data_IF_296749130686
#
_entry.id   IF_296749130686
#
_cell.length_a   1.000
_cell.length_b   1.000
_cell.length_c   1.000
_cell.angle_alpha   90.00
_cell.angle_beta   90.00
_cell.angle_gamma   90.00
#
_symmetry.space_group_name_H-M   'P 1'
#
loop_
_entity.id
_entity.type
_entity.pdbx_description
1 polymer ?
#
# COMPACT_ATOMS: atom_id res chain seq x y z
N UNK A 1 -9.84 9.22 12.14
CA UNK A 1 -8.90 8.19 12.64
C UNK A 1 -9.78 6.90 12.38
N UNK A 2 -9.98 5.71 12.09
CA UNK A 2 -10.37 4.63 12.52
C UNK A 2 -9.96 4.58 13.60
N UNK A 3 -10.58 3.60 14.18
CA UNK A 3 -9.70 2.86 15.86
C UNK A 3 -9.19 3.59 16.62
N UNK A 4 -9.27 4.86 16.74
CA UNK A 4 -8.39 5.95 16.97
C UNK A 4 -9.40 6.01 18.99
N UNK A 5 -8.74 5.64 19.88
CA UNK A 5 -9.28 6.41 21.17
C UNK A 5 -8.77 7.89 21.67
N UNK A 6 -8.10 8.25 20.83
CA UNK A 6 -7.21 9.37 21.14
C UNK A 6 -8.76 10.45 21.05
N UNK A 7 -8.48 11.71 22.01
CA UNK A 7 -9.36 12.94 21.87
C UNK A 7 -9.30 13.66 20.90
N UNK A 8 -10.23 14.59 20.33
CA UNK A 8 -9.50 15.97 19.53
C UNK A 8 -8.64 16.41 19.75
N UNK A 9 -8.40 16.79 21.17
CA UNK A 9 -6.79 17.79 21.63
C UNK A 9 -5.88 16.92 21.65
N UNK A 10 -5.99 15.44 21.57
CA UNK A 10 -4.47 15.01 21.62
C UNK A 10 -4.84 15.00 20.12
N UNK A 11 -5.71 14.83 18.44
CA UNK A 11 -5.40 14.84 17.71
C UNK A 11 -4.53 15.74 17.07
N UNK A 12 -5.02 16.94 17.60
CA UNK A 12 -4.69 18.67 17.51
C UNK A 12 -3.30 18.42 17.61
N UNK A 13 -2.91 18.14 18.98
CA UNK A 13 -1.45 18.49 19.79
C UNK A 13 -0.41 17.33 18.56
N UNK A 14 -0.89 15.86 18.24
CA UNK A 14 -0.05 15.04 17.23
C UNK A 14 -0.07 16.13 16.02
N UNK A 15 -0.87 16.68 15.41
CA UNK A 15 -0.79 17.00 14.31
C UNK A 15 -0.16 18.49 14.08
N UNK A 16 0.03 19.24 15.27
CA UNK A 16 0.99 20.67 16.20
C UNK A 16 2.53 20.01 15.72
N UNK A 17 2.40 19.10 16.55
CA UNK A 17 4.03 18.39 16.41
C UNK A 17 4.42 17.90 15.42
N UNK A 18 3.63 17.27 14.37
CA UNK A 18 4.14 16.97 13.33
C UNK A 18 4.01 17.75 12.13
N UNK A 19 3.98 18.46 12.49
CA UNK A 19 3.85 20.25 11.19
C UNK A 19 4.59 21.05 11.63
N UNK A 20 5.19 21.20 13.27
CA UNK A 20 6.17 21.82 13.29
C UNK A 20 5.59 23.66 14.36
N UNK A 21 4.38 23.22 14.47
CA UNK A 21 3.21 24.86 14.38
C UNK A 21 3.75 24.65 16.13
N UNK A 22 3.65 26.09 16.36
CA UNK A 22 3.67 26.66 17.16
C UNK A 22 2.04 27.26 18.35
N UNK A 23 1.88 26.59 19.31
CA UNK A 23 0.50 26.39 20.19
C UNK A 23 0.44 28.09 20.60
N UNK A 24 1.16 28.74 20.66
CA UNK A 24 1.51 30.29 20.89
C UNK A 24 0.93 31.32 19.44
N UNK A 25 0.88 30.64 18.15
CA UNK A 25 0.71 31.50 17.32
C UNK A 25 -0.34 31.02 16.78
N UNK A 26 -1.86 32.20 17.25
CA UNK A 26 -2.68 31.33 16.81
C UNK A 26 -3.45 31.25 15.11
N UNK A 27 -2.54 31.43 14.72
CA UNK A 27 -3.01 31.17 12.94
C UNK A 27 -2.26 29.87 13.05
N UNK A 28 -1.36 29.39 13.80
CA UNK A 28 -1.12 27.74 13.75
C UNK A 28 -1.84 26.91 14.36
N UNK A 29 -2.70 27.50 15.34
CA UNK A 29 -3.54 26.77 15.97
C UNK A 29 -4.93 26.76 15.08
N UNK A 30 -5.48 27.45 14.28
CA UNK A 30 -6.56 27.57 13.50
C UNK A 30 -6.14 26.98 12.37
N UNK A 31 -5.04 26.72 11.78
CA UNK A 31 -4.21 26.10 10.94
C UNK A 31 -4.98 24.08 11.10
N UNK A 32 -4.00 23.95 12.48
CA UNK A 32 -3.88 22.53 12.80
C UNK A 32 -6.08 22.15 13.39
N UNK A 33 -6.07 23.01 13.74
CA UNK A 33 -8.08 23.23 14.01
C UNK A 33 -8.53 22.98 12.93
N UNK A 34 -8.34 23.75 11.70
CA UNK A 34 -9.10 23.44 10.26
C UNK A 34 -8.93 22.08 9.71
N UNK A 35 -8.10 20.95 10.01
CA UNK A 35 -7.64 19.62 9.66
C UNK A 35 -8.06 18.86 10.68
N UNK A 36 -8.47 19.07 11.71
CA UNK A 36 -8.55 18.00 12.82
C UNK A 36 -10.07 18.52 13.19
N UNK A 37 -11.21 17.79 12.07
CA UNK A 37 -12.62 17.80 13.00
C UNK A 37 -13.28 16.45 12.84
N UNK A 38 -13.93 16.44 13.63
CA UNK A 38 -15.07 14.76 14.14
C UNK A 38 -15.89 14.76 12.91
N UNK A 39 -16.09 15.08 12.64
CA UNK A 39 -17.35 15.11 11.07
C UNK A 39 -16.31 14.79 10.14
N UNK A 40 -15.08 15.25 9.53
CA UNK A 40 -14.22 15.47 8.43
C UNK A 40 -13.12 13.67 8.89
N UNK A 41 -13.23 13.93 10.18
CA UNK A 41 -11.94 12.13 10.36
C UNK A 41 -12.89 11.29 9.90
N UNK A 42 -14.26 11.22 10.46
CA UNK A 42 -15.30 10.42 10.43
C UNK A 42 -15.62 10.15 8.76
N UNK A 43 -15.70 11.33 8.07
CA UNK A 43 -16.63 11.36 6.66
C UNK A 43 -15.11 10.40 5.75
N UNK A 44 -14.16 10.72 6.08
CA UNK A 44 -13.51 9.49 5.38
C UNK A 44 -13.33 8.33 5.23
N UNK A 45 -13.55 7.63 6.43
CA UNK A 45 -13.89 6.31 6.54
C UNK A 45 -14.93 5.70 6.02
N UNK A 46 -16.23 6.36 6.07
CA UNK A 46 -17.71 6.23 4.96
C UNK A 46 -16.73 6.44 3.29
N UNK A 47 -16.55 7.17 2.69
CA UNK A 47 -15.69 8.03 1.97
C UNK A 47 -15.28 6.22 1.30
N UNK A 48 -14.40 6.28 1.95
CA UNK A 48 -13.93 4.62 1.49
C UNK A 48 -14.55 3.23 1.53
N UNK A 49 -15.40 3.56 2.00
CA UNK A 49 -16.05 2.75 2.14
C UNK A 49 -17.13 2.39 1.02
N UNK A 50 -17.95 3.75 0.94
CA UNK A 50 -18.31 3.53 -0.49
C UNK A 50 -17.59 3.85 -1.90
N UNK A 51 -16.67 3.66 -2.08
CA UNK A 51 -15.26 3.72 -2.93
C UNK A 51 -15.03 5.23 -3.28
N UNK A 52 -15.45 6.26 -2.93
CA UNK A 52 -15.33 7.55 -3.63
C UNK A 52 -13.78 8.09 -3.91
N UNK A 53 -13.35 7.36 -2.62
CA UNK A 53 -11.54 7.11 -2.42
C UNK A 53 -10.96 5.61 -3.08
N UNK A 54 -9.98 5.86 -3.85
CA UNK A 54 -9.90 4.84 -4.50
C UNK A 54 -8.74 4.48 -4.23
N UNK A 55 -7.63 5.01 -3.68
CA UNK A 55 -6.63 4.46 -3.91
C UNK A 55 -6.16 4.64 -1.42
N UNK A 56 -5.52 3.72 -0.96
CA UNK A 56 -4.97 4.49 0.11
C UNK A 56 -3.31 4.53 0.23
N UNK A 57 -2.55 5.21 0.59
CA UNK A 57 -1.04 6.09 0.44
C UNK A 57 -0.86 5.54 2.14
N UNK A 58 0.74 5.54 1.94
CA UNK A 58 1.08 5.24 3.57
C UNK A 58 1.72 6.76 4.58
N UNK A 59 2.18 7.76 2.96
CA UNK A 59 2.99 8.89 3.19
C UNK A 59 3.98 9.01 4.05
N UNK A 60 4.34 7.98 3.59
CA UNK A 60 5.75 6.92 3.88
C UNK A 60 7.25 8.31 4.15
N UNK A 61 7.40 8.92 3.30
CA UNK A 61 8.56 10.17 2.78
C UNK A 61 8.24 11.13 4.38
N UNK A 62 7.05 11.64 4.49
CA UNK A 62 6.35 12.30 5.55
C UNK A 62 6.27 12.01 7.14
N UNK A 63 5.44 11.79 7.33
CA UNK A 63 4.51 11.28 8.35
C UNK A 63 3.97 9.86 8.87
N UNK A 64 3.79 9.54 7.32
CA UNK A 64 3.18 8.06 7.27
C UNK A 64 4.44 6.98 7.72
N UNK A 65 3.59 5.40 7.56
CA UNK A 65 4.29 4.01 8.07
C UNK A 65 4.11 3.37 7.05
N UNK A 66 5.04 2.77 6.04
CA UNK A 66 4.87 1.94 4.81
C UNK A 66 4.33 0.55 5.47
N UNK A 67 4.82 0.32 6.41
CA UNK A 67 4.24 -1.59 6.96
C UNK A 67 3.05 -1.08 7.41
N UNK A 68 2.39 -0.01 7.99
CA UNK A 68 1.17 -0.03 8.85
C UNK A 68 -0.44 -0.26 7.42
N UNK A 69 -0.17 0.44 5.94
CA UNK A 69 -0.88 0.75 5.15
C UNK A 69 -1.95 0.10 4.89
N UNK A 70 -1.34 -1.62 4.86
CA UNK A 70 -2.01 -2.80 4.84
C UNK A 70 -3.37 -3.11 5.88
N UNK A 71 -2.71 -3.01 7.31
CA UNK A 71 -3.36 -3.49 8.67
C UNK A 71 -4.39 -2.30 8.44
N UNK A 72 -3.90 -0.94 8.28
CA UNK A 72 -4.93 0.28 8.40
C UNK A 72 -5.56 0.07 6.91
N UNK A 73 -5.90 -0.51 6.17
CA UNK A 73 -7.33 -0.65 5.24
C UNK A 73 -7.50 -1.64 5.65
N UNK A 74 -7.43 -2.33 6.29
CA UNK A 74 -8.75 -3.49 6.64
C UNK A 74 -9.12 -3.45 8.12
N UNK A 75 -8.60 -2.77 9.13
CA UNK A 75 -8.81 -2.15 9.96
C UNK A 75 -10.27 -1.30 9.65
N UNK A 76 -9.88 -0.70 8.81
CA UNK A 76 -10.77 0.71 8.05
C UNK A 76 -12.26 -0.29 7.24
N UNK A 77 -11.73 -1.05 6.66
CA UNK A 77 -12.81 -2.00 5.79
C UNK A 77 -13.95 -3.05 7.26
N UNK A 78 -13.46 -3.24 8.34
CA UNK A 78 -13.66 -4.20 9.43
C UNK A 78 -14.55 -3.12 10.02
N UNK A 79 -14.07 -1.72 10.49
CA UNK A 79 -15.05 -0.81 11.07
C UNK A 79 -16.23 -0.50 10.21
N UNK A 80 -16.26 -0.21 8.92
CA UNK A 80 -17.06 0.23 8.16
C UNK A 80 -17.59 -1.37 8.00
N UNK A 81 -17.76 -2.64 8.24
CA UNK A 81 -18.46 -3.27 8.19
C UNK A 81 -19.08 -3.39 9.58
N UNK A 82 -19.04 -2.98 10.78
CA UNK A 82 -19.16 -3.13 12.23
C UNK A 82 -20.23 -2.14 12.06
N UNK A 83 -19.83 -1.04 11.64
CA UNK A 83 -21.13 0.12 11.52
C UNK A 83 -21.94 0.41 10.51
N UNK A 84 -21.80 -0.40 9.72
CA UNK A 84 -22.97 0.00 8.43
C UNK A 84 -22.89 -1.32 7.84
N UNK A 85 -22.76 -2.52 8.14
CA UNK A 85 -23.63 -4.02 8.22
C UNK A 85 -22.78 -3.97 6.89
N UNK A 86 -23.27 -4.98 5.92
CA UNK A 86 -23.12 -5.61 4.54
C UNK A 86 -22.97 -3.98 3.44
N UNK A 87 -22.39 -4.10 2.21
CA UNK A 87 -22.53 -3.93 1.04
C UNK A 87 -23.56 -3.87 0.07
N UNK A 88 -24.15 -3.37 -0.46
CA UNK A 88 -25.19 -3.41 -0.83
C UNK A 88 -25.11 -4.73 -2.33
N UNK A 89 -23.51 -4.32 -2.58
CA UNK A 89 -23.62 -6.17 -3.72
C UNK A 89 -23.37 -7.25 -3.17
N UNK A 90 -22.90 -7.39 -1.71
CA UNK A 90 -22.64 -8.16 -0.31
C UNK A 90 -23.66 -8.61 0.34
N UNK A 91 -24.86 -8.11 -0.01
CA UNK A 91 -26.89 -8.35 0.78
C UNK A 91 -27.04 -9.26 0.46
N UNK A 92 -27.39 -10.20 1.07
CA UNK A 92 -27.95 -11.62 0.96
C UNK A 92 -27.07 -13.01 0.60
N UNK A 93 -25.45 -12.33 0.64
CA UNK A 93 -24.58 -13.44 0.08
C UNK A 93 -23.85 -14.09 1.02
N UNK A 94 -24.28 -13.49 2.27
CA UNK A 94 -23.63 -14.17 4.26
C UNK A 94 -21.75 -14.11 3.93
N UNK A 95 -21.18 -13.32 2.88
CA UNK A 95 -19.88 -12.66 2.92
C UNK A 95 -19.54 -11.26 2.59
N UNK A 96 -18.11 -11.00 2.44
CA UNK A 96 -17.98 -9.25 2.22
C UNK A 96 -17.26 -9.49 1.06
N UNK A 97 -17.29 -10.33 -0.16
CA UNK A 97 -16.39 -10.00 -1.14
C UNK A 97 -16.22 -9.34 -1.95
N UNK A 98 -17.30 -8.35 -1.99
CA UNK A 98 -17.51 -7.35 -3.10
C UNK A 98 -16.55 -5.72 -2.38
N UNK A 99 -16.29 -5.83 -0.86
CA UNK A 99 -16.18 -5.26 -0.21
C UNK A 99 -14.27 -5.18 0.15
N UNK A 100 -14.24 -6.78 0.10
CA UNK A 100 -12.61 -6.99 0.07
C UNK A 100 -11.76 -6.92 -1.23
N UNK A 101 -12.98 -6.99 -1.99
CA UNK A 101 -11.97 -6.40 -3.84
C UNK A 101 -11.96 -4.80 -3.80
N UNK A 102 -12.86 -4.32 -3.64
CA UNK A 102 -13.13 -2.46 -2.80
C UNK A 102 -11.99 -2.46 -2.13
N UNK A 103 -11.48 -2.94 -1.09
CA UNK A 103 -10.60 -2.40 -0.51
C UNK A 103 -8.80 -2.84 -0.81
N UNK A 104 -8.70 -4.06 -1.25
CA UNK A 104 -7.77 -4.56 -2.57
C UNK A 104 -7.07 -3.70 -3.28
N UNK A 105 -8.13 -3.46 -4.13
CA UNK A 105 -7.88 -2.54 -5.31
C UNK A 105 -6.99 -0.99 -4.96
N UNK A 106 -7.29 -0.71 -3.52
CA UNK A 106 -7.02 0.68 -3.25
C UNK A 106 -5.47 0.66 -2.94
N UNK A 107 -4.76 -1.13 -3.04
CA UNK A 107 -3.13 -0.43 -2.93
C UNK A 107 -2.62 -1.68 -3.62
N UNK A 108 -3.55 -2.12 -5.01
CA UNK A 108 -2.85 -2.97 -5.94
C UNK A 108 -3.31 -2.51 -7.11
N UNK A 109 -4.16 -2.93 -7.85
CA UNK A 109 -5.04 -2.26 -9.52
C UNK A 109 -5.39 -0.75 -9.79
N UNK A 110 -5.56 0.18 -8.98
CA UNK A 110 -5.82 1.33 -8.55
C UNK A 110 -4.56 2.34 -8.87
N UNK A 111 -3.87 2.22 -7.66
CA UNK A 111 -2.73 3.05 -7.88
C UNK A 111 -1.77 2.22 -9.08
N UNK A 112 -2.36 0.91 -10.05
CA UNK A 112 -1.35 0.79 -10.93
C UNK A 112 -1.80 1.56 -12.27
N UNK A 113 -3.00 1.25 -12.31
CA UNK A 113 -4.07 2.15 -13.19
C UNK A 113 -3.86 4.01 -13.30
N UNK A 114 -4.00 4.38 -12.06
CA UNK A 114 -3.25 5.80 -11.84
C UNK A 114 -2.22 6.19 -12.60
N UNK A 115 -0.92 5.49 -12.44
CA UNK A 115 0.69 5.39 -12.58
C UNK A 115 0.36 4.93 -14.34
N UNK A 116 -0.60 4.28 -14.98
CA UNK A 116 -0.17 3.77 -15.98
C UNK A 116 0.44 2.76 -16.70
N UNK A 117 0.43 1.73 -15.12
CA UNK A 117 1.35 0.37 -15.46
C UNK A 117 0.63 -0.76 -15.40
N UNK A 118 -0.71 -0.64 -14.95
CA UNK A 118 -1.92 -1.21 -14.83
C UNK A 118 -1.37 -2.57 -16.01
N UNK A 119 -0.77 -2.59 -17.15
CA UNK A 119 -0.47 -3.84 -17.96
C UNK A 119 0.24 -4.43 -17.41
N UNK A 120 0.94 -4.31 -16.52
CA UNK A 120 2.44 -5.03 -16.16
C UNK A 120 2.21 -5.67 -14.66
N UNK A 121 1.15 -4.97 -13.36
CA UNK A 121 1.24 -5.14 -12.73
C UNK A 121 -0.43 -4.52 -11.84
N UNK A 122 -0.40 -5.37 -10.75
CA UNK A 122 -1.56 -4.74 -9.72
C UNK A 122 -3.21 -5.42 -9.59
N UNK A 123 -2.77 -6.84 -10.48
CA UNK A 123 -3.66 -7.67 -10.50
C UNK A 123 -2.85 -9.14 -11.15
N UNK A 124 -3.48 -10.08 -10.93
CA UNK A 124 -2.82 -11.37 -10.76
C UNK A 124 -3.81 -11.77 -12.13
N UNK A 125 -2.67 -11.86 -13.23
CA UNK A 125 -3.32 -12.07 -14.54
C UNK A 125 -2.42 -12.63 -15.59
N UNK A 126 -2.66 -13.73 -16.65
CA UNK A 126 -1.09 -13.66 -16.81
C UNK A 126 -0.52 -12.77 -17.94
N UNK A 127 1.10 -12.72 -18.57
CA UNK A 127 1.43 -11.89 -19.08
C UNK A 127 1.68 -10.80 -18.01
N UNK A 128 1.47 -10.36 -16.69
CA UNK A 128 1.66 -9.75 -15.57
C UNK A 128 2.93 -10.21 -14.71
N UNK A 129 3.75 -9.45 -14.17
CA UNK A 129 4.73 -9.80 -13.02
C UNK A 129 4.06 -10.33 -12.08
N UNK A 130 4.70 -11.85 -11.84
CA UNK A 130 4.49 -12.43 -10.94
C UNK A 130 5.00 -11.87 -9.46
N UNK A 131 4.34 -11.09 -8.83
CA UNK A 131 4.33 -10.07 -7.81
C UNK A 131 3.02 -10.85 -6.97
N UNK A 132 3.27 -11.26 -5.97
CA UNK A 132 2.04 -12.18 -5.39
C UNK A 132 2.52 -12.39 -3.86
N UNK A 133 1.21 -12.17 -3.25
CA UNK A 133 1.10 -12.38 -1.21
C UNK A 133 0.48 -13.44 -1.25
N UNK A 134 1.10 -14.63 -0.28
CA UNK A 134 0.10 -15.58 -0.06
C UNK A 134 -0.28 -15.42 1.26
N UNK A 135 -1.56 -15.49 1.69
CA UNK A 135 -2.29 -14.85 2.76
C UNK A 135 -2.93 -16.36 3.50
N UNK A 136 -2.54 -16.24 4.81
CA UNK A 136 -3.88 -17.51 5.82
C UNK A 136 -4.83 -16.80 5.85
N UNK A 137 -5.84 -16.56 5.37
CA UNK A 137 -6.94 -15.80 5.76
C UNK A 137 -7.27 -15.39 7.42
N UNK A 138 -6.72 -16.22 8.42
CA UNK A 138 -7.11 -15.53 9.63
C UNK A 138 -6.06 -14.15 9.80
N UNK A 139 -4.99 -14.29 9.33
CA UNK A 139 -4.02 -13.06 9.40
C UNK A 139 -4.00 -12.34 8.18
N UNK A 140 -5.09 -11.91 7.45
CA UNK A 140 -5.01 -11.56 6.11
C UNK A 140 -4.79 -10.07 6.75
N UNK A 141 -4.08 -9.30 5.96
CA UNK A 141 -3.66 -7.83 5.92
C UNK A 141 -2.91 -7.35 7.14
N UNK A 142 -2.53 -8.70 7.79
CA UNK A 142 -1.33 -8.72 8.91
C UNK A 142 -0.25 -8.86 8.62
N UNK A 143 -0.06 -10.57 8.20
CA UNK A 143 1.16 -11.41 8.38
C UNK A 143 0.62 -12.33 7.37
N UNK A 144 1.77 -11.85 6.21
CA UNK A 144 1.56 -12.94 5.25
C UNK A 144 2.36 -13.66 5.48
N UNK A 145 2.05 -15.37 4.38
CA UNK A 145 2.66 -16.73 4.47
C UNK A 145 4.25 -16.55 3.81
N UNK A 146 4.09 -15.33 2.47
CA UNK A 146 4.93 -15.20 1.36
C UNK A 146 4.37 -14.95 1.15
N UNK A 147 5.72 -13.87 -0.12
CA UNK A 147 5.57 -13.08 -0.50
C UNK A 147 6.33 -13.18 -2.24
N UNK A 148 6.15 -13.16 -3.08
CA UNK A 148 6.86 -13.22 -4.19
C UNK A 148 7.49 -12.19 -4.78
N UNK A 149 8.17 -12.06 -5.73
CA UNK A 149 8.63 -10.63 -6.62
C UNK A 149 9.07 -10.99 -7.52
N UNK A 150 8.53 -10.85 -8.50
CA UNK A 150 8.82 -11.25 -10.10
C UNK A 150 9.16 -12.81 -10.41
N UNK A 151 8.19 -13.82 -9.78
CA UNK A 151 8.18 -15.15 -9.45
C UNK A 151 8.88 -15.76 -8.81
N UNK A 152 9.97 -14.77 -7.89
CA UNK A 152 10.80 -15.08 -6.70
C UNK A 152 10.76 -15.02 -5.30
N UNK A 153 10.40 -16.49 -4.15
CA UNK A 153 10.40 -15.82 -3.39
C UNK A 153 10.89 -15.35 -2.27
N UNK A 154 10.82 -14.22 -1.81
CA UNK A 154 11.57 -13.21 -1.22
C UNK A 154 11.45 -12.94 0.36
N UNK A 155 10.19 -13.39 0.98
CA UNK A 155 9.91 -13.43 2.18
C UNK A 155 8.87 -15.07 2.44
N UNK A 156 9.35 -15.60 3.55
CA UNK A 156 8.04 -16.42 3.85
C UNK A 156 8.25 -16.68 5.01
N UNK A 157 7.37 -17.75 6.00
CA UNK A 157 8.03 -18.04 7.24
C UNK A 157 9.02 -18.91 7.15
N UNK A 158 9.66 -19.04 8.37
CA UNK A 158 10.83 -19.83 8.62
C UNK A 158 9.94 -21.39 8.90
N UNK A 159 11.24 -22.03 8.25
CA UNK A 159 10.41 -23.60 7.95
C UNK A 159 9.22 -24.44 6.61
N UNK A 160 9.28 -23.01 5.52
CA UNK A 160 8.29 -23.16 4.26
C UNK A 160 9.19 -24.09 3.62
N UNK A 161 8.94 -25.16 3.27
CA UNK A 161 10.10 -26.31 2.21
C UNK A 161 10.43 -25.49 0.87
N UNK A 162 8.94 -24.73 0.74
CA UNK A 162 9.73 -24.24 -0.68
C UNK A 162 10.34 -22.66 -0.92
N UNK A 163 10.48 -22.58 0.76
CA UNK A 163 11.56 -21.03 0.43
C UNK A 163 12.60 -20.78 0.25
N UNK A 164 13.20 -21.83 -0.05
CA UNK A 164 14.72 -22.00 -0.17
C UNK A 164 15.77 -21.20 0.45
N UNK A 165 15.70 -20.90 1.72
CA UNK A 165 16.02 -20.75 2.58
C UNK A 165 16.97 -21.66 3.31
N UNK A 166 18.10 -21.56 3.02
CA UNK A 166 19.33 -23.02 3.39
C UNK A 166 19.18 -23.12 4.95
N UNK A 167 19.11 -22.36 5.87
CA UNK A 167 19.51 -22.12 7.32
C UNK A 167 18.53 -21.02 7.99
N UNK A 168 17.98 -21.01 8.93
CA UNK A 168 17.48 -20.29 10.13
C UNK A 168 18.51 -18.94 10.17
N UNK A 169 18.85 -18.15 9.09
CA UNK A 169 19.99 -16.92 9.04
C UNK A 169 19.16 -16.31 9.86
N UNK A 170 19.98 -14.90 10.13
CA UNK A 170 19.52 -13.52 11.05
C UNK A 170 18.40 -13.14 9.14
N UNK A 171 17.49 -12.69 9.63
CA UNK A 171 16.74 -12.06 8.02
C UNK A 171 17.76 -10.32 8.45
N UNK A 172 18.40 -10.58 7.64
CA UNK A 172 18.90 -9.21 7.22
C UNK A 172 18.31 -8.62 6.49
N UNK A 173 16.96 -7.59 6.86
CA UNK A 173 16.43 -6.71 5.96
C UNK A 173 17.23 -5.83 5.68
N UNK A 174 17.01 -5.51 4.41
CA UNK A 174 17.73 -4.62 3.36
C UNK A 174 17.10 -3.59 3.52
N UNK A 175 17.94 -1.88 3.62
CA UNK A 175 17.14 -0.84 3.52
C UNK A 175 16.06 -0.35 2.77
N UNK A 176 16.20 -1.20 0.96
CA UNK A 176 15.56 -0.88 0.02
C UNK A 176 14.76 -1.60 -0.44
N UNK A 177 13.98 -2.48 0.54
CA UNK A 177 13.40 -4.01 0.11
C UNK A 177 13.36 -4.20 -1.64
N UNK A 178 15.24 -4.28 -1.97
CA UNK A 178 14.96 -4.79 -3.33
C UNK A 178 15.49 -6.45 -3.35
N UNK A 179 15.06 -6.85 -4.58
CA UNK A 179 15.58 -8.31 -4.55
C UNK A 179 17.35 -8.25 -4.71
N UNK A 180 17.97 -9.09 -4.52
CA UNK A 180 19.28 -9.37 -4.44
C UNK A 180 19.91 -10.53 -5.39
N UNK A 181 21.23 -9.99 -5.99
CA UNK A 181 21.94 -10.82 -7.23
C UNK A 181 20.99 -10.92 -8.18
N UNK A 182 21.10 -11.94 -9.15
CA UNK A 182 19.81 -11.97 -10.38
C UNK A 182 18.62 -11.82 -10.11
N UNK A 183 17.94 -12.08 -8.85
CA UNK A 183 16.54 -11.60 -8.85
C UNK A 183 16.20 -10.35 -9.14
N UNK A 184 17.24 -9.43 -8.76
CA UNK A 184 17.34 -8.20 -8.47
C UNK A 184 16.97 -7.46 -10.15
N UNK A 185 17.86 -8.02 -11.13
CA UNK A 185 17.61 -8.51 -12.92
C UNK A 185 16.15 -8.80 -13.49
N UNK A 186 15.57 -9.83 -13.05
CA UNK A 186 14.22 -10.40 -13.05
C UNK A 186 13.32 -9.84 -12.41
N UNK A 187 13.51 -8.91 -11.17
CA UNK A 187 12.00 -8.41 -10.85
C UNK A 187 11.51 -6.69 -10.89
N UNK A 188 13.07 -5.92 -11.35
CA UNK A 188 12.57 -4.65 -11.65
C UNK A 188 12.58 -4.23 -12.69
N UNK A 189 11.56 -3.28 -13.18
CA UNK A 189 11.00 -2.63 -14.03
C UNK A 189 11.26 -1.20 -14.22
N UNK A 190 11.56 -0.89 -14.84
CA UNK A 190 11.92 0.85 -15.36
C UNK A 190 11.11 1.38 -15.78
N UNK A 191 10.27 2.02 -15.40
CA UNK A 191 9.19 2.80 -16.38
C UNK A 191 9.51 3.76 -17.14
N UNK A 192 9.46 4.04 -18.27
CA UNK A 192 9.93 5.41 -18.74
C UNK A 192 8.97 6.25 -19.76
N UNK A 193 8.58 7.38 -20.24
CA UNK A 193 8.00 7.94 -20.84
C UNK A 193 7.76 7.48 -22.49
N UNK A 194 7.52 7.81 -23.54
CA UNK A 194 8.07 7.72 -24.94
C UNK A 194 8.28 8.80 -25.51
N UNK A 195 8.45 10.07 -24.74
CA UNK A 195 9.20 11.27 -24.79
C UNK A 195 10.40 10.84 -24.37
N UNK A 196 10.77 10.49 -23.15
CA UNK A 196 12.30 10.16 -22.45
C UNK A 196 12.99 9.24 -22.96
N UNK A 197 11.96 8.20 -23.69
CA UNK A 197 12.82 6.49 -24.33
C UNK A 197 13.30 7.20 -25.84
N UNK A 198 13.32 8.72 -26.24
CA UNK A 198 13.48 8.81 -27.10
C UNK A 198 15.05 9.47 -27.27
N UNK A 199 15.17 10.31 -25.96
CA UNK A 199 16.83 10.78 -25.55
C UNK A 199 17.68 9.88 -25.36
N UNK A 200 18.70 10.05 -26.23
CA UNK A 200 20.02 9.16 -26.49
C UNK A 200 20.67 9.20 -25.21
N UNK A 201 20.70 10.16 -24.22
CA UNK A 201 21.38 9.73 -22.78
C UNK A 201 20.49 9.16 -22.07
N UNK A 202 19.40 8.33 -22.22
CA UNK A 202 18.37 7.91 -21.38
C UNK A 202 19.00 6.30 -21.56
N UNK A 203 18.81 6.21 -23.32
CA UNK A 203 18.77 5.04 -23.69
C UNK A 203 20.11 4.31 -23.38
N UNK A 204 21.35 5.30 -23.35
CA UNK A 204 22.60 4.82 -23.25
C UNK A 204 22.84 4.47 -21.41
N UNK A 205 22.04 5.45 -21.00
CA UNK A 205 22.34 5.30 -19.09
C UNK A 205 21.62 3.54 -18.54
N UNK A 206 20.09 3.35 -19.69
CA UNK A 206 19.42 2.49 -19.65
C UNK A 206 19.97 0.65 -20.02
N UNK A 207 20.75 1.66 -21.26
CA UNK A 207 21.59 0.37 -21.93
C UNK A 207 22.42 -0.21 -20.97
N UNK A 208 23.24 0.19 -20.46
CA UNK A 208 24.29 -0.42 -19.38
C UNK A 208 23.38 -1.08 -17.90
N UNK A 209 22.33 -1.20 -17.64
CA UNK A 209 21.79 -1.70 -16.91
C UNK A 209 20.68 -2.50 -16.99
N UNK A 210 20.23 -2.60 -18.14
CA UNK A 210 18.92 -3.72 -18.15
C UNK A 210 17.94 -3.50 -19.81
N UNK A 211 17.56 -4.92 -20.18
CA UNK A 211 16.52 -4.86 -20.83
C UNK A 211 14.96 -3.98 -20.49
N UNK A 212 14.92 -3.36 -21.87
CA UNK A 212 13.71 -2.17 -21.37
C UNK A 212 12.62 -2.90 -22.45
N UNK A 213 11.44 -2.42 -21.60
CA UNK A 213 10.11 -2.64 -22.19
C UNK A 213 9.45 -1.03 -22.44
N UNK A 214 8.96 -0.93 -23.52
CA UNK A 214 8.69 0.63 -23.47
C UNK A 214 6.91 0.31 -23.31
N UNK A 215 6.46 1.86 -22.50
CA UNK A 215 4.78 1.90 -22.40
C UNK A 215 4.46 2.35 -23.73
#
# INVERSE_FOLDING_TARGET
>A
MPFTVNTLDEHLDMLMVCHHLDKKIPEDVAFADSRIRPETIAAEDVLHDMGVFSMMSSDSQAMGRIGEVITRTWQTASKMKGERGPLPEDEGHGNDNFRVKRYVSKYTINPAITHGISKYVGSVEPGKFADLVLWNPAFFGAKPDMVIKGGMIIASKMGDANASIPTTQPVFYQPMFAAHGKAKYASCLTFVSKADHRKENIQREIRSRKKLSCL
#
